data_IF_395534519894
#
_entry.id   IF_395534519894
#
_cell.length_a   1.000
_cell.length_b   1.000
_cell.length_c   1.000
_cell.angle_alpha   90.00
_cell.angle_beta   90.00
_cell.angle_gamma   90.00
#
_symmetry.space_group_name_H-M   'P 1'
#
loop_
_entity.id
_entity.type
_entity.pdbx_description
1 polymer ?
#
# COMPACT_ATOMS: atom_id res chain seq x y z
N UNK A 1 -22.20 5.82 16.42
CA UNK A 1 -20.86 5.03 17.50
C UNK A 1 -20.09 6.87 17.79
N UNK A 2 -20.03 6.43 19.15
CA UNK A 2 -19.29 7.72 19.85
C UNK A 2 -17.77 7.94 19.42
N UNK A 3 -16.88 8.96 19.25
CA UNK A 3 -15.41 9.16 19.53
C UNK A 3 -14.71 8.61 20.18
N UNK A 4 -13.72 7.23 19.45
CA UNK A 4 -13.23 6.37 20.21
C UNK A 4 -13.49 5.01 20.12
N UNK A 5 -14.82 4.79 19.41
CA UNK A 5 -15.14 3.40 19.35
C UNK A 5 -14.27 2.78 18.20
N UNK A 6 -12.84 2.97 18.09
CA UNK A 6 -11.86 2.10 16.87
C UNK A 6 -11.76 1.61 18.22
N UNK A 7 -11.59 0.39 17.44
CA UNK A 7 -10.83 -0.84 18.36
C UNK A 7 -11.98 -1.53 19.12
N UNK A 8 -12.51 -1.01 18.99
CA UNK A 8 -13.87 -1.81 20.23
C UNK A 8 -14.40 -2.82 19.48
N UNK A 9 -15.21 -3.54 20.30
CA UNK A 9 -16.10 -5.41 19.74
C UNK A 9 -17.02 -4.84 19.05
N UNK A 10 -17.36 -5.75 17.96
CA UNK A 10 -18.65 -5.47 17.46
C UNK A 10 -19.65 -6.48 17.97
N UNK A 11 -20.58 -6.86 18.54
CA UNK A 11 -21.21 -7.97 19.28
C UNK A 11 -22.38 -7.89 18.30
N UNK A 12 -23.22 -9.42 18.05
CA UNK A 12 -24.42 -9.77 17.84
C UNK A 12 -25.14 -9.75 19.07
N UNK A 13 -26.67 -10.03 18.38
CA UNK A 13 -27.66 -10.47 19.50
C UNK A 13 -27.56 -11.09 20.69
N UNK A 14 -26.53 -11.72 20.38
CA UNK A 14 -26.18 -12.85 21.06
C UNK A 14 -24.80 -12.63 22.32
N UNK A 15 -24.55 -11.55 21.97
CA UNK A 15 -23.29 -11.41 22.71
C UNK A 15 -21.89 -11.65 21.88
N UNK A 16 -21.98 -12.47 20.82
CA UNK A 16 -20.85 -12.62 20.15
C UNK A 16 -20.23 -12.11 19.64
N UNK A 17 -18.78 -11.46 19.07
CA UNK A 17 -18.01 -11.00 18.42
C UNK A 17 -18.07 -11.39 17.11
N UNK A 18 -18.38 -10.33 16.21
CA UNK A 18 -19.02 -10.60 14.58
C UNK A 18 -17.71 -9.43 14.06
N UNK A 19 -17.07 -8.44 14.72
CA UNK A 19 -16.28 -7.71 13.98
C UNK A 19 -15.31 -6.83 15.38
N UNK A 20 -14.25 -6.03 15.04
CA UNK A 20 -13.59 -5.12 15.55
C UNK A 20 -13.91 -3.71 14.80
N UNK A 21 -14.45 -2.80 15.23
CA UNK A 21 -14.52 -1.41 15.25
C UNK A 21 -12.92 -0.79 13.94
N UNK A 22 -13.23 -0.37 13.52
CA UNK A 22 -12.23 0.29 12.36
C UNK A 22 -11.98 2.18 12.19
N UNK A 23 -12.69 1.94 11.16
CA UNK A 23 -12.35 3.60 10.20
C UNK A 23 -14.18 4.35 10.10
N UNK A 24 -14.19 5.38 10.56
CA UNK A 24 -15.69 5.99 10.03
C UNK A 24 -15.32 6.26 8.65
N UNK A 25 -16.39 5.53 7.56
CA UNK A 25 -15.85 6.03 6.06
C UNK A 25 -17.34 7.37 5.85
N UNK A 26 -17.09 8.23 6.03
CA UNK A 26 -18.11 9.05 5.66
C UNK A 26 -19.34 9.50 7.39
N UNK A 27 -20.30 10.09 6.55
CA UNK A 27 -21.29 10.50 7.82
C UNK A 27 -21.94 9.08 7.61
N UNK A 28 -22.02 8.84 8.99
CA UNK A 28 -22.96 7.42 9.23
C UNK A 28 -22.54 5.95 8.92
N UNK A 29 -21.79 6.10 8.49
CA UNK A 29 -20.61 4.15 7.46
C UNK A 29 -19.58 4.27 8.76
N UNK A 30 -19.57 2.91 9.09
CA UNK A 30 -18.38 2.62 10.28
C UNK A 30 -17.67 0.91 8.92
N UNK A 31 -16.45 1.10 8.84
CA UNK A 31 -15.94 0.08 8.87
C UNK A 31 -15.89 -1.15 9.80
N UNK A 32 -15.51 -2.44 9.57
CA UNK A 32 -15.23 -3.33 10.71
C UNK A 32 -14.66 -4.45 10.07
N UNK A 33 -13.33 -4.87 11.02
CA UNK A 33 -12.24 -5.74 10.68
C UNK A 33 -13.12 -7.15 10.90
N UNK A 34 -13.99 -8.39 10.33
CA UNK A 34 -14.94 -9.45 10.31
C UNK A 34 -14.15 -10.46 11.50
N UNK A 35 -14.77 -10.68 12.64
CA UNK A 35 -13.94 -11.41 13.37
C UNK A 35 -14.15 -13.15 12.73
N UNK A 36 -13.41 -13.21 11.61
CA UNK A 36 -13.25 -14.44 11.17
C UNK A 36 -11.85 -15.35 11.34
N UNK A 37 -11.68 -16.25 10.86
CA UNK A 37 -10.35 -16.66 10.86
C UNK A 37 -9.29 -16.48 10.61
N UNK A 38 -9.14 -15.62 9.22
CA UNK A 38 -7.69 -14.37 8.97
C UNK A 38 -7.83 -13.61 10.34
N UNK A 39 -8.66 -13.19 10.79
CA UNK A 39 -8.43 -11.96 11.98
C UNK A 39 -7.53 -12.99 13.18
N UNK A 40 -8.39 -14.33 13.56
CA UNK A 40 -7.70 -15.13 14.06
C UNK A 40 -6.46 -15.61 13.99
N UNK A 41 -5.70 -15.80 13.07
CA UNK A 41 -4.69 -16.21 11.78
C UNK A 41 -3.71 -14.63 12.20
N UNK A 42 -4.31 -13.68 11.69
CA UNK A 42 -3.03 -12.69 12.31
C UNK A 42 -3.19 -12.03 13.90
N UNK A 43 -3.73 -12.55 14.62
CA UNK A 43 -3.91 -12.72 16.25
C UNK A 43 -2.98 -13.41 16.62
N UNK A 44 -3.19 -14.95 16.34
CA UNK A 44 -2.23 -15.86 16.65
C UNK A 44 -0.63 -15.30 16.03
N UNK A 45 -0.46 -15.19 14.92
CA UNK A 45 1.28 -14.71 14.49
C UNK A 45 1.85 -13.41 15.07
N UNK A 46 0.45 -12.64 15.82
CA UNK A 46 0.81 -11.54 16.57
C UNK A 46 1.56 -11.54 18.14
N UNK A 47 0.57 -12.88 18.53
CA UNK A 47 1.04 -13.39 19.91
C UNK A 47 2.06 -14.12 19.85
N UNK A 48 2.56 -14.61 18.75
CA UNK A 48 3.90 -15.50 18.75
C UNK A 48 5.19 -14.40 18.76
N UNK A 49 4.61 -12.91 18.41
CA UNK A 49 5.82 -12.27 17.97
C UNK A 49 6.30 -12.06 16.06
N UNK A 50 5.46 -11.91 15.48
CA UNK A 50 5.26 -12.50 14.09
C UNK A 50 4.36 -11.03 13.60
N UNK A 51 5.12 -10.40 13.25
CA UNK A 51 4.61 -8.77 12.85
C UNK A 51 4.28 -9.21 11.39
N UNK A 52 2.94 -8.82 11.08
CA UNK A 52 2.67 -8.98 9.38
C UNK A 52 3.24 -7.87 8.98
N UNK A 53 4.15 -8.59 8.10
CA UNK A 53 5.03 -7.76 7.20
C UNK A 53 4.26 -7.42 6.42
N UNK A 54 3.44 -6.01 6.31
CA UNK A 54 2.92 -5.04 5.16
C UNK A 54 4.45 -5.13 4.53
N UNK A 55 4.34 -5.44 2.96
CA UNK A 55 5.10 -5.15 1.66
C UNK A 55 5.11 -3.32 2.12
N UNK A 56 5.86 -2.98 1.99
CA UNK A 56 6.86 -1.31 1.84
C UNK A 56 7.74 -1.38 0.45
N UNK A 57 6.95 -0.69 -0.35
CA UNK A 57 7.69 -0.83 -1.23
C UNK A 57 8.65 0.81 -1.59
N UNK A 58 8.24 1.25 -0.32
CA UNK A 58 9.24 2.98 -0.25
C UNK A 58 9.47 3.24 -1.20
N UNK A 59 7.63 4.38 -1.31
CA UNK A 59 8.35 5.24 -2.12
C UNK A 59 7.66 6.48 -1.56
N UNK A 60 7.42 7.82 -2.25
CA UNK A 60 6.52 8.96 -1.94
C UNK A 60 6.31 9.53 -3.46
N UNK A 61 4.45 9.31 -3.26
CA UNK A 61 3.92 8.74 -4.18
C UNK A 61 2.82 10.61 -4.57
N UNK A 62 2.80 10.90 -5.88
CA UNK A 62 2.22 12.29 -6.09
C UNK A 62 0.90 11.87 -6.91
N UNK A 63 -0.31 11.83 -6.49
CA UNK A 63 -1.75 11.71 -7.20
C UNK A 63 -1.93 11.88 -8.82
N UNK A 64 -2.31 11.48 -9.34
CA UNK A 64 -2.49 11.29 -10.60
C UNK A 64 -2.53 12.86 -11.27
N UNK A 65 -3.87 13.67 -10.32
CA UNK A 65 -4.10 14.94 -11.26
C UNK A 65 -2.88 15.88 -11.41
N UNK A 66 -2.04 15.37 -9.95
CA UNK A 66 -0.81 16.73 -9.82
C UNK A 66 0.32 16.34 -10.13
N UNK A 67 0.38 14.84 -10.70
CA UNK A 67 1.48 13.86 -11.59
C UNK A 67 1.46 14.77 -13.19
N UNK A 68 -0.14 14.81 -13.84
CA UNK A 68 -0.15 15.33 -15.13
C UNK A 68 0.38 16.78 -15.37
N UNK A 69 0.06 17.68 -13.88
CA UNK A 69 0.35 18.83 -14.09
C UNK A 69 1.89 19.09 -14.17
N UNK A 70 2.90 18.19 -13.30
CA UNK A 70 4.30 18.00 -13.10
C UNK A 70 4.72 17.32 -14.47
N UNK A 71 4.33 16.34 -15.16
CA UNK A 71 4.75 15.91 -16.71
C UNK A 71 4.17 16.90 -17.65
N UNK A 72 3.12 17.61 -17.70
CA UNK A 72 3.20 18.97 -18.47
C UNK A 72 4.05 19.82 -18.79
N UNK A 73 4.27 20.11 -17.29
CA UNK A 73 5.25 21.21 -17.11
C UNK A 73 6.73 20.76 -17.43
N UNK A 74 7.16 19.32 -17.70
CA UNK A 74 8.65 18.76 -18.32
C UNK A 74 8.26 18.84 -19.74
N UNK A 75 7.25 19.12 -20.38
CA UNK A 75 7.54 18.74 -21.70
C UNK A 75 6.62 17.11 -22.24
N UNK A 76 6.52 16.54 -21.35
CA UNK A 76 5.79 14.94 -21.48
C UNK A 76 4.70 14.48 -21.88
N UNK A 77 4.32 13.76 -22.59
CA UNK A 77 3.23 13.27 -23.14
C UNK A 77 2.09 13.56 -21.48
N UNK A 78 0.89 13.47 -21.81
CA UNK A 78 -0.21 13.30 -20.85
C UNK A 78 -0.61 11.80 -20.82
N UNK A 79 -0.57 11.52 -19.77
CA UNK A 79 -0.22 10.07 -19.19
C UNK A 79 -1.03 9.60 -17.59
N UNK A 80 -2.18 8.93 -17.34
CA UNK A 80 -2.53 8.74 -16.33
C UNK A 80 -1.67 7.72 -15.83
N UNK A 81 -1.36 7.71 -14.22
CA UNK A 81 -0.99 6.95 -13.18
C UNK A 81 -0.43 7.80 -12.44
N UNK A 82 0.30 7.07 -11.47
CA UNK A 82 1.28 7.59 -10.27
C UNK A 82 2.08 7.81 -10.15
N UNK A 83 3.05 9.56 -10.15
CA UNK A 83 4.32 9.59 -9.94
C UNK A 83 4.99 9.37 -8.90
N UNK A 84 6.09 8.71 -9.24
CA UNK A 84 6.77 8.81 -8.02
C UNK A 84 7.63 10.05 -7.58
N UNK A 85 7.51 10.97 -6.41
CA UNK A 85 8.26 11.89 -6.29
C UNK A 85 9.71 11.62 -5.60
N UNK A 86 9.54 10.29 -4.43
CA UNK A 86 10.76 10.23 -4.11
C UNK A 86 10.89 8.17 -3.63
N UNK A 87 12.15 8.26 -3.78
CA UNK A 87 12.15 6.65 -3.47
C UNK A 87 13.42 6.49 -2.26
N UNK A 88 13.00 5.41 -0.81
CA UNK A 88 13.36 5.68 0.13
C UNK A 88 14.90 4.56 -0.11
N UNK A 89 16.18 4.93 0.26
CA UNK A 89 17.03 4.71 0.14
C UNK A 89 17.11 2.87 0.71
N UNK A 90 17.68 2.04 0.42
CA UNK A 90 17.49 0.21 0.52
C UNK A 90 16.23 -0.02 0.61
N UNK A 91 15.13 0.50 0.25
CA UNK A 91 13.90 -0.02 -0.12
C UNK A 91 13.85 -0.84 -1.25
N UNK A 92 12.70 -1.54 -1.36
CA UNK A 92 12.28 -2.59 -2.53
C UNK A 92 11.71 -1.99 -3.64
N UNK A 93 11.60 -0.66 -3.93
CA UNK A 93 11.36 0.36 -5.18
C UNK A 93 13.13 0.76 -5.52
N UNK A 94 13.96 1.41 -4.31
CA UNK A 94 15.11 1.52 -4.64
C UNK A 94 16.15 0.10 -5.33
N UNK A 95 15.95 -0.84 -4.38
CA UNK A 95 16.78 -2.09 -5.25
C UNK A 95 16.15 -2.91 -6.70
N UNK A 96 15.08 -2.13 -6.84
CA UNK A 96 14.04 -2.76 -8.07
C UNK A 96 14.63 -1.70 -9.07
N UNK A 97 15.13 -0.34 -8.94
CA UNK A 97 15.60 0.10 -9.51
C UNK A 97 14.24 1.18 -9.84
N UNK A 98 13.92 0.83 -9.55
CA UNK A 98 12.62 2.87 -9.50
C UNK A 98 13.15 3.78 -9.02
N UNK A 99 12.56 4.75 -9.61
CA UNK A 99 13.45 5.84 -9.61
C UNK A 99 12.92 7.43 -9.37
N UNK A 100 12.79 8.31 -8.97
CA UNK A 100 11.91 9.69 -8.86
C UNK A 100 12.13 10.00 -10.28
N UNK A 101 10.52 10.36 -10.67
CA UNK A 101 10.06 10.67 -12.09
C UNK A 101 9.42 9.75 -12.87
N UNK A 102 9.56 8.04 -12.57
CA UNK A 102 8.61 7.18 -12.95
C UNK A 102 7.28 7.74 -12.59
N UNK A 103 6.78 7.56 -13.65
CA UNK A 103 5.23 6.99 -13.59
C UNK A 103 4.21 5.94 -13.62
N UNK A 104 4.12 5.28 -12.57
CA UNK A 104 3.32 3.74 -12.49
C UNK A 104 2.09 4.29 -13.00
N UNK A 105 2.23 3.20 -14.24
CA UNK A 105 0.88 3.42 -15.01
C UNK A 105 0.17 1.60 -15.02
N UNK A 106 0.88 1.06 -14.41
CA UNK A 106 0.18 -0.61 -13.56
C UNK A 106 0.73 -1.40 -13.44
N UNK A 107 0.32 -2.23 -12.56
CA UNK A 107 0.34 -3.19 -11.18
C UNK A 107 -0.09 -4.32 -11.39
N UNK A 108 0.62 -5.45 -11.85
CA UNK A 108 0.36 -7.04 -11.82
C UNK A 108 -0.92 -6.70 -12.72
N UNK A 109 -0.77 -6.30 -13.93
CA UNK A 109 -1.37 -6.91 -15.24
C UNK A 109 -2.92 -5.57 -14.76
N UNK A 110 -2.75 -5.15 -14.17
CA UNK A 110 -4.11 -4.11 -13.73
C UNK A 110 -3.62 -2.23 -13.77
N UNK A 111 -4.27 -1.60 -14.37
CA UNK A 111 -3.77 -0.17 -14.60
C UNK A 111 -3.88 0.80 -13.12
N UNK A 112 -3.18 1.20 -13.15
CA UNK A 112 -2.84 2.23 -12.07
C UNK A 112 -3.28 3.56 -12.28
N UNK A 113 -4.11 3.90 -11.86
CA UNK A 113 -4.81 5.36 -11.84
C UNK A 113 -4.30 6.19 -10.80
N UNK A 114 -4.73 6.32 -9.54
CA UNK A 114 -5.01 6.25 -7.97
C UNK A 114 -3.43 5.49 -7.26
N UNK A 115 -3.09 6.09 -6.32
CA UNK A 115 -2.35 6.07 -4.69
C UNK A 115 -3.47 4.79 -4.23
N UNK A 116 -4.28 4.70 -4.59
CA UNK A 116 -5.30 3.26 -3.83
C UNK A 116 -5.04 2.25 -4.69
N UNK A 117 -5.38 2.45 -5.88
CA UNK A 117 -5.17 0.90 -6.99
C UNK A 117 -3.46 0.51 -6.94
N UNK A 118 -2.39 1.28 -6.23
CA UNK A 118 -0.90 0.88 -6.44
C UNK A 118 -1.11 -0.17 -4.60
N UNK A 119 -2.05 0.75 -3.40
CA UNK A 119 -1.64 -0.08 -2.13
C UNK A 119 -3.07 -1.54 -2.55
N UNK A 120 -3.49 -1.51 -3.01
CA UNK A 120 -4.03 -2.78 -3.52
C UNK A 120 -3.60 -4.00 -3.79
N UNK A 121 -2.92 -3.53 -4.68
CA UNK A 121 -1.95 -4.16 -5.82
C UNK A 121 -1.03 -4.79 -4.69
N UNK A 122 -0.06 -3.80 -4.34
CA UNK A 122 0.85 -4.51 -2.88
C UNK A 122 0.12 -5.13 -1.48
N UNK A 123 -1.01 -4.69 -1.02
CA UNK A 123 -1.92 -5.43 -0.15
C UNK A 123 -2.19 -6.77 -0.46
N UNK A 124 -1.88 -7.15 -1.46
CA UNK A 124 -2.57 -8.57 -2.12
C UNK A 124 -1.55 -9.56 -2.29
N UNK A 125 -0.01 -8.89 -2.18
CA UNK A 125 0.62 -9.52 -2.48
C UNK A 125 1.49 -10.36 -0.89
N UNK A 126 1.93 -11.91 -1.02
CA UNK A 126 2.67 -12.54 -0.03
C UNK A 126 4.01 -12.40 0.17
N UNK A 127 4.62 -12.60 1.40
CA UNK A 127 5.91 -12.22 1.93
C UNK A 127 6.95 -12.89 1.08
N UNK A 128 7.85 -12.35 -0.01
CA UNK A 128 8.69 -13.16 -1.26
C UNK A 128 8.18 -12.83 -2.58
N UNK A 129 6.71 -12.67 -2.50
CA UNK A 129 6.36 -12.34 -3.65
C UNK A 129 6.25 -10.80 -4.58
N UNK A 130 6.76 -10.70 -6.12
CA UNK A 130 6.89 -9.76 -6.58
C UNK A 130 5.86 -8.90 -7.07
N UNK A 131 6.22 -7.71 -7.33
CA UNK A 131 4.95 -7.24 -7.92
C UNK A 131 5.85 -6.45 -9.23
N UNK A 132 5.31 -7.14 -10.41
CA UNK A 132 5.40 -6.28 -11.84
C UNK A 132 4.92 -5.14 -11.82
N UNK A 133 5.65 -3.65 -11.98
CA UNK A 133 5.27 -2.55 -11.99
C UNK A 133 5.12 -2.22 -13.96
N UNK A 134 4.90 -1.81 -14.43
CA UNK A 134 5.07 -1.16 -15.57
C UNK A 134 4.62 0.85 -15.32
N UNK A 135 5.61 1.27 -15.72
CA UNK A 135 6.32 2.68 -15.63
C UNK A 135 6.91 3.43 -16.92
N UNK A 136 6.35 4.50 -16.81
CA UNK A 136 7.05 5.10 -17.87
C UNK A 136 7.73 6.20 -17.26
N UNK A 137 9.59 6.12 -17.57
CA UNK A 137 10.49 6.98 -17.09
C UNK A 137 10.66 8.34 -18.60
N UNK A 138 10.65 9.27 -18.17
CA UNK A 138 10.59 10.41 -19.25
C UNK A 138 9.17 9.57 -20.78
N UNK A 139 9.61 9.35 -21.56
CA UNK A 139 9.20 9.13 -22.46
C UNK A 139 9.03 7.42 -22.83
N UNK A 140 10.12 6.78 -22.09
CA UNK A 140 9.94 5.26 -22.36
C UNK A 140 9.06 4.62 -21.35
N UNK A 141 8.61 3.27 -21.72
CA UNK A 141 7.59 2.45 -21.48
C UNK A 141 8.93 0.95 -20.97
N UNK A 142 8.99 1.39 -19.25
CA UNK A 142 9.71 0.06 -18.41
C UNK A 142 8.57 -0.90 -17.25
N UNK A 143 9.43 -2.48 -17.88
CA UNK A 143 8.63 -3.30 -16.52
C UNK A 143 9.75 -3.68 -15.93
N UNK A 144 9.05 -3.27 -14.21
CA UNK A 144 10.15 -3.65 -13.75
C UNK A 144 9.41 -4.38 -12.30
N UNK A 145 10.37 -5.17 -12.03
CA UNK A 145 10.13 -6.64 -11.00
C UNK A 145 10.59 -5.68 -10.00
N UNK A 146 9.36 -5.91 -8.97
CA UNK A 146 9.44 -5.18 -6.93
C UNK A 146 9.48 -6.54 -6.65
N UNK A 147 10.61 -7.06 -5.90
CA UNK A 147 10.45 -7.80 -5.02
C UNK A 147 10.80 -7.60 -3.54
N UNK A 148 9.77 -7.67 -3.01
CA UNK A 148 9.73 -7.31 -1.15
C UNK A 148 10.50 -8.20 -0.17
N UNK A 149 11.89 -7.60 0.57
CA UNK A 149 12.49 -8.36 1.46
C UNK A 149 11.39 -8.56 2.43
N UNK A 150 11.03 -9.98 3.14
CA UNK A 150 10.37 -10.62 4.15
C UNK A 150 11.28 -9.54 5.32
N UNK A 151 10.71 -8.58 5.48
CA UNK A 151 10.95 -7.86 6.93
C UNK A 151 12.46 -8.17 7.62
N UNK A 152 13.13 -7.02 7.60
CA UNK A 152 13.83 -6.78 8.17
C UNK A 152 13.94 -5.93 9.30
N UNK A 153 14.40 -6.32 9.86
CA UNK A 153 13.53 -5.19 11.59
C UNK A 153 14.42 -4.01 11.23
N UNK A 154 13.75 -2.79 11.86
CA UNK A 154 14.31 -1.46 11.73
C UNK A 154 14.84 -1.88 13.08
N UNK A 155 16.28 -1.53 12.46
CA UNK A 155 16.98 -1.16 13.91
C UNK A 155 16.41 0.39 14.41
N UNK A 156 16.07 0.27 15.22
CA UNK A 156 16.10 1.13 16.32
C UNK A 156 17.26 2.05 16.57
N UNK A 157 17.99 2.78 15.80
CA UNK A 157 18.82 3.92 16.06
C UNK A 157 18.44 4.33 17.45
N UNK A 158 19.54 3.40 18.64
CA UNK A 158 19.92 4.12 19.63
C UNK A 158 20.62 5.76 19.43
N UNK A 159 20.05 6.72 20.18
CA UNK A 159 20.76 7.09 20.75
C UNK A 159 20.22 8.26 21.75
#
# INVERSE_FOLDING_TARGET
>A
MAKGSSGGPLLDAGGRLVGLNTNRLGEGFYAALPADEDLRRRLDGLSRGESPVRPHLGVGLVPGRAARHIRRAAGLPDRDGVLIQEVEEGSSAANAGLRRGDLIVEASGTAVTTIDDLYQAVDGLGAGEALALNVVRGAEELSISVTFAGGGAREEGSA
#
